data_IF_622708290745
#
_entry.id   IF_622708290745
#
_cell.length_a   1.000
_cell.length_b   1.000
_cell.length_c   1.000
_cell.angle_alpha   90.00
_cell.angle_beta   90.00
_cell.angle_gamma   90.00
#
_symmetry.space_group_name_H-M   'P 1'
#
loop_
_entity.id
_entity.type
_entity.pdbx_description
1 polymer ?
#
# COMPACT_ATOMS: atom_id res chain seq x y z
N UNK A 1 -18.47 -2.18 -17.50
CA UNK A 1 -17.17 -2.83 -17.04
C UNK A 1 -15.86 -1.48 -16.69
N UNK A 2 -15.81 -0.66 -18.28
CA UNK A 2 -14.96 0.39 -18.05
C UNK A 2 -14.80 1.42 -16.94
N UNK A 3 -16.20 1.97 -17.02
CA UNK A 3 -16.57 2.77 -15.65
C UNK A 3 -16.07 1.99 -14.08
N UNK A 4 -16.61 0.71 -14.44
CA UNK A 4 -16.03 0.29 -13.12
C UNK A 4 -14.72 -0.05 -12.19
N UNK A 5 -14.01 -0.34 -13.81
CA UNK A 5 -12.39 -0.77 -13.74
C UNK A 5 -12.39 1.04 -13.17
N UNK A 6 -12.36 1.73 -13.93
CA UNK A 6 -11.74 2.95 -13.18
C UNK A 6 -12.04 3.64 -11.98
N UNK A 7 -13.67 3.78 -11.60
CA UNK A 7 -14.05 3.94 -10.51
C UNK A 7 -12.94 3.42 -9.09
N UNK A 8 -12.72 1.83 -9.27
CA UNK A 8 -12.41 1.11 -8.48
C UNK A 8 -11.04 1.48 -8.37
N UNK A 9 -10.42 1.16 -9.48
CA UNK A 9 -8.67 1.80 -9.48
C UNK A 9 -8.19 3.27 -9.44
N UNK A 10 -9.52 4.18 -9.26
CA UNK A 10 -9.14 5.74 -9.21
C UNK A 10 -8.97 5.67 -7.44
N UNK A 11 -10.16 4.55 -6.61
CA UNK A 11 -10.42 4.82 -5.34
C UNK A 11 -8.79 4.17 -4.94
N UNK A 12 -8.32 3.09 -5.45
CA UNK A 12 -7.30 2.01 -4.87
C UNK A 12 -6.19 2.92 -4.78
N UNK A 13 -5.76 3.57 -6.38
CA UNK A 13 -4.54 4.32 -6.64
C UNK A 13 -4.67 5.53 -5.77
N UNK A 14 -5.70 6.18 -5.22
CA UNK A 14 -5.67 7.15 -4.19
C UNK A 14 -5.11 7.45 -3.46
N UNK A 15 -5.47 6.17 -2.40
CA UNK A 15 -5.32 5.75 -1.15
C UNK A 15 -4.40 5.35 -1.21
N UNK A 16 -3.87 4.37 -2.05
CA UNK A 16 -2.27 3.39 -1.55
C UNK A 16 -1.54 4.77 -2.14
N UNK A 17 -1.28 5.27 -3.29
CA UNK A 17 -0.25 6.35 -3.28
C UNK A 17 0.06 7.40 -2.27
N UNK A 18 -1.21 8.23 -1.41
CA UNK A 18 -1.25 8.92 -0.29
C UNK A 18 0.00 7.51 0.68
N UNK A 19 -0.61 6.82 0.87
CA UNK A 19 -0.23 5.36 1.65
C UNK A 19 1.39 5.87 1.28
N UNK A 20 1.86 5.06 0.17
CA UNK A 20 3.05 4.86 -0.17
C UNK A 20 4.03 6.52 0.25
N UNK A 21 3.52 7.97 -0.07
CA UNK A 21 4.07 8.79 0.24
C UNK A 21 4.45 9.34 1.93
N UNK A 22 3.33 8.81 2.65
CA UNK A 22 3.28 9.03 3.42
C UNK A 22 3.98 8.48 4.31
N UNK A 23 4.15 6.98 3.96
CA UNK A 23 5.34 5.90 4.50
C UNK A 23 6.34 5.82 3.98
N UNK A 24 6.90 6.77 2.95
CA UNK A 24 8.08 7.09 2.17
C UNK A 24 8.13 5.19 1.65
N UNK A 25 7.60 4.65 1.07
CA UNK A 25 7.29 3.10 0.16
C UNK A 25 7.71 3.61 -0.80
N UNK A 26 9.28 3.24 -1.31
CA UNK A 26 9.64 3.06 -2.73
C UNK A 26 8.72 2.54 -3.76
N UNK A 27 8.02 2.19 -4.71
CA UNK A 27 7.63 1.14 -5.65
C UNK A 27 8.29 0.19 -6.13
N UNK A 28 9.73 0.53 -6.16
CA UNK A 28 10.78 -0.89 -6.42
C UNK A 28 10.43 -1.86 -5.03
N UNK A 29 10.58 -1.46 -3.77
CA UNK A 29 10.36 -2.22 -2.95
C UNK A 29 8.52 -2.35 -2.09
N UNK A 30 8.36 -2.17 -2.97
CA UNK A 30 6.38 -2.01 -2.20
C UNK A 30 6.10 -3.55 -2.39
N UNK A 31 5.84 -4.20 -1.53
CA UNK A 31 4.60 -5.03 -1.65
C UNK A 31 3.49 -4.78 -0.56
N UNK A 32 2.34 -5.56 -0.90
CA UNK A 32 1.01 -5.20 0.03
C UNK A 32 0.88 -5.46 1.17
N UNK A 33 1.70 -5.93 1.89
CA UNK A 33 1.55 -6.26 3.22
C UNK A 33 1.86 -4.50 3.97
N UNK A 34 2.46 -3.73 3.54
CA UNK A 34 2.49 -2.53 3.81
C UNK A 34 1.31 -1.39 4.05
N UNK A 35 0.54 -1.51 2.96
CA UNK A 35 -0.52 -1.06 2.95
C UNK A 35 -2.00 -1.79 3.28
N UNK A 36 -1.76 -3.14 3.81
CA UNK A 36 -2.90 -3.93 4.09
C UNK A 36 -2.65 -3.81 6.25
N UNK A 37 -1.35 -3.71 6.57
CA UNK A 37 -1.19 -3.88 7.59
C UNK A 37 -1.50 -2.62 8.27
N UNK A 38 -1.31 -1.40 7.71
CA UNK A 38 -1.69 -0.11 8.14
C UNK A 38 -3.07 0.48 8.02
N UNK A 39 -4.03 -0.13 7.25
CA UNK A 39 -5.89 -0.19 7.27
C UNK A 39 -5.59 -1.31 8.03
N UNK A 40 -5.10 -2.66 8.63
CA UNK A 40 -5.79 -3.07 9.75
C UNK A 40 -5.74 -2.53 11.16
N UNK A 41 -4.08 -1.58 11.42
CA UNK A 41 -4.08 -0.73 12.24
C UNK A 41 -5.05 0.48 12.30
N UNK A 42 -5.10 1.24 11.47
CA UNK A 42 -5.74 2.23 11.05
C UNK A 42 -7.48 1.99 11.39
N UNK A 43 -7.89 1.15 10.78
CA UNK A 43 -9.57 0.86 10.98
C UNK A 43 -9.71 -0.35 12.00
N UNK A 44 -8.94 -0.44 13.09
CA UNK A 44 -8.07 -1.50 14.43
C UNK A 44 -9.66 -3.05 13.67
N UNK A 45 -9.19 -3.55 12.14
CA UNK A 45 -9.71 -4.59 11.92
C UNK A 45 -8.78 -5.64 12.92
N UNK A 46 -10.08 -6.93 12.91
CA UNK A 46 -9.64 -7.91 13.41
C UNK A 46 -9.27 -8.80 11.81
N UNK A 47 -8.08 -9.72 12.14
CA UNK A 47 -7.79 -10.40 10.95
C UNK A 47 -7.57 -12.00 11.81
N UNK A 48 -8.16 -13.25 10.70
CA UNK A 48 -8.06 -14.26 11.49
C UNK A 48 -7.91 -15.43 10.56
N UNK A 49 -7.47 -16.65 10.91
CA UNK A 49 -7.59 -17.62 9.91
C UNK A 49 -8.56 -18.37 9.98
N UNK A 50 -9.35 -19.27 9.10
CA UNK A 50 -10.46 -20.26 9.04
C UNK A 50 -10.14 -21.60 8.20
N UNK A 51 -10.58 -22.73 8.85
CA UNK A 51 -10.57 -23.79 7.72
C UNK A 51 -11.77 -24.55 8.33
N UNK A 52 -12.63 -24.64 7.30
CA UNK A 52 -14.20 -25.07 7.43
C UNK A 52 -13.64 -27.06 6.23
N UNK A 53 -13.35 -27.76 6.88
CA UNK A 53 -14.04 -29.44 6.26
C UNK A 53 -15.04 -29.92 5.48
N UNK A 54 -16.27 -29.18 5.69
CA UNK A 54 -17.33 -29.35 4.70
C UNK A 54 -17.67 -28.31 4.05
N UNK A 55 -17.01 -26.85 4.19
CA UNK A 55 -17.79 -25.86 3.38
C UNK A 55 -16.32 -25.43 2.78
N UNK A 56 -16.31 -25.06 1.43
CA UNK A 56 -15.37 -24.17 0.92
C UNK A 56 -15.33 -22.70 0.88
N UNK A 57 -15.34 -21.84 2.03
CA UNK A 57 -14.97 -20.92 2.14
C UNK A 57 -14.09 -20.25 2.15
N UNK A 58 -13.88 -19.13 1.06
CA UNK A 58 -12.49 -18.78 1.00
C UNK A 58 -11.68 -17.36 1.79
N UNK A 59 -13.31 -16.64 2.01
CA UNK A 59 -12.69 -15.52 2.66
C UNK A 59 -14.02 -14.71 3.20
N UNK A 60 -14.25 -13.69 4.08
CA UNK A 60 -15.41 -13.27 4.67
C UNK A 60 -15.02 -11.98 5.35
N UNK A 61 -15.58 -10.91 5.15
CA UNK A 61 -15.49 -9.86 5.67
C UNK A 61 -16.89 -9.64 6.46
N UNK A 62 -16.89 -9.35 7.60
CA UNK A 62 -17.91 -9.20 8.65
C UNK A 62 -17.77 -7.38 9.29
N UNK A 63 -19.12 -6.37 9.49
CA UNK A 63 -18.80 -5.06 9.18
C UNK A 63 -19.98 -5.03 10.35
N UNK A 64 -19.97 -5.18 11.55
CA UNK A 64 -21.08 -4.76 12.69
C UNK A 64 -20.85 -3.85 13.77
N UNK A 65 -21.42 -3.70 15.02
CA UNK A 65 -21.55 -2.66 16.41
C UNK A 65 -20.04 -3.15 16.67
N UNK A 66 -19.22 -4.39 16.54
CA UNK A 66 -18.73 -4.36 17.32
C UNK A 66 -17.39 -4.79 17.11
N UNK A 67 -17.33 -4.12 15.49
CA UNK A 67 -16.14 -4.04 14.62
C UNK A 67 -16.47 -4.45 13.04
N UNK A 68 -15.05 -4.61 13.03
CA UNK A 68 -14.57 -4.95 11.66
C UNK A 68 -13.78 -6.85 11.59
N UNK A 69 -14.08 -7.62 11.15
CA UNK A 69 -13.66 -8.71 11.23
C UNK A 69 -13.22 -9.31 9.42
N UNK A 70 -12.03 -9.43 9.17
CA UNK A 70 -11.54 -10.38 7.68
C UNK A 70 -11.21 -11.33 7.89
N UNK A 71 -11.76 -12.88 7.54
CA UNK A 71 -11.19 -13.99 7.96
C UNK A 71 -10.53 -14.76 5.77
N UNK A 72 -10.15 -15.44 6.37
CA UNK A 72 -9.41 -15.91 5.35
C UNK A 72 -8.62 -17.88 5.44
N UNK A 73 -9.14 -18.66 4.50
CA UNK A 73 -8.67 -19.95 4.16
C UNK A 73 -7.42 -20.38 4.82
N UNK A 74 -6.79 -20.93 5.81
CA UNK A 74 -5.39 -21.46 5.95
C UNK A 74 -4.77 -22.41 5.16
N UNK A 75 -5.57 -23.21 4.50
CA UNK A 75 -4.96 -24.13 3.96
C UNK A 75 -4.67 -23.99 1.97
N UNK A 76 -5.00 -22.39 2.20
CA UNK A 76 -4.89 -21.79 0.62
C UNK A 76 -3.09 -21.93 0.38
N UNK A 77 -2.75 -22.26 -0.93
CA UNK A 77 -1.27 -20.92 -1.20
C UNK A 77 -1.04 -19.88 -0.48
N UNK A 78 -0.41 -19.22 -0.01
CA UNK A 78 0.32 -17.59 0.06
C UNK A 78 -0.20 -16.66 -0.62
N UNK A 79 -0.02 -16.94 -1.92
CA UNK A 79 -0.06 -15.84 -2.87
C UNK A 79 -2.03 -15.73 -2.98
N UNK A 80 -2.55 -17.15 -2.41
CA UNK A 80 -4.08 -16.70 -2.84
C UNK A 80 -4.54 -16.63 -1.61
N UNK A 81 -4.06 -16.67 -0.35
CA UNK A 81 -4.23 -16.01 0.70
C UNK A 81 -4.07 -14.37 0.69
N UNK A 82 -2.93 -14.47 0.03
CA UNK A 82 -2.69 -12.72 0.10
C UNK A 82 -3.82 -11.49 -1.19
N UNK A 83 -4.49 -12.23 -2.12
CA UNK A 83 -5.51 -12.38 -2.78
C UNK A 83 -6.46 -12.34 -1.89
N UNK A 84 -7.11 -13.05 -1.57
CA UNK A 84 -8.20 -13.22 -0.54
C UNK A 84 -7.87 -12.18 0.64
N UNK A 85 -7.10 -11.83 1.11
CA UNK A 85 -6.96 -10.66 2.42
C UNK A 85 -6.82 -9.61 1.77
N UNK A 86 -6.35 -8.69 0.35
CA UNK A 86 -6.70 -7.26 -0.37
C UNK A 86 -8.23 -7.78 -0.93
N UNK A 87 -8.65 -8.84 -1.44
CA UNK A 87 -9.83 -8.98 -1.81
C UNK A 87 -10.64 -7.90 -0.43
N UNK A 88 -10.77 -9.34 0.58
CA UNK A 88 -11.65 -8.86 1.44
C UNK A 88 -11.60 -7.25 2.09
N UNK A 89 -10.36 -6.61 2.24
CA UNK A 89 -10.37 -5.68 2.58
C UNK A 89 -10.98 -4.62 1.33
N UNK A 90 -10.86 -4.89 0.64
CA UNK A 90 -11.11 -4.43 -1.07
C UNK A 90 -13.49 -4.06 -0.42
N UNK A 91 -13.59 -4.70 0.12
CA UNK A 91 -15.31 -5.45 0.41
C UNK A 91 -15.24 -3.76 1.51
N UNK A 92 -14.46 -4.00 2.19
CA UNK A 92 -14.36 -2.45 3.57
C UNK A 92 -14.43 -1.45 2.86
N UNK A 93 -12.89 -1.15 1.64
CA UNK A 93 -12.60 0.53 1.57
C UNK A 93 -13.82 0.55 0.61
N UNK A 94 -14.56 -0.29 -0.45
CA UNK A 94 -15.38 0.09 -1.99
C UNK A 94 -17.42 0.14 -0.57
N UNK A 95 -16.96 -0.09 0.76
CA UNK A 95 -18.65 0.38 1.23
C UNK A 95 -19.37 -0.80 0.49
N UNK A 96 -18.52 -1.79 0.55
CA UNK A 96 -20.17 -2.92 0.13
C UNK A 96 -20.67 -3.76 1.45
N UNK A 97 -21.87 -4.28 1.21
CA UNK A 97 -22.58 -4.37 2.67
C UNK A 97 -22.05 -5.90 3.39
N UNK A 98 -22.09 -5.01 4.83
CA UNK A 98 -21.32 -6.10 5.80
C UNK A 98 -20.95 -7.51 6.03
N UNK A 99 -21.68 -8.04 5.49
CA UNK A 99 -22.28 -9.94 5.13
C UNK A 99 -21.99 -10.31 4.16
N UNK A 100 -20.33 -9.92 3.43
CA UNK A 100 -20.05 -10.70 2.01
C UNK A 100 -19.23 -12.38 2.37
N UNK A 101 -19.89 -13.07 1.76
CA UNK A 101 -19.07 -14.58 1.78
C UNK A 101 -18.66 -14.98 0.55
N UNK A 102 -17.30 -15.09 0.54
CA UNK A 102 -17.18 -15.96 -0.90
C UNK A 102 -17.29 -17.51 -0.81
N UNK A 103 -17.76 -17.88 -1.78
CA UNK A 103 -17.82 -19.34 -1.79
C UNK A 103 -17.15 -19.84 -2.93
N UNK A 104 -16.72 -21.23 -3.18
CA UNK A 104 -15.68 -21.89 -4.51
C UNK A 104 -17.38 -21.97 -5.42
N UNK A 105 -18.43 -22.52 -5.52
CA UNK A 105 -19.34 -23.46 -5.85
C UNK A 105 -20.84 -22.60 -5.89
N UNK A 106 -20.71 -21.48 -6.76
CA UNK A 106 -21.91 -21.15 -7.42
C UNK A 106 -22.33 -19.39 -6.94
N UNK A 107 -22.02 -18.98 -8.18
CA UNK A 107 -22.66 -17.26 -9.06
C UNK A 107 -23.35 -16.80 -7.69
N UNK A 108 -22.15 -15.89 -7.23
CA UNK A 108 -22.86 -14.23 -7.63
C UNK A 108 -21.36 -13.81 -7.64
N UNK A 109 -21.44 -13.67 -9.32
CA UNK A 109 -20.40 -12.78 -10.14
C UNK A 109 -21.39 -11.13 -10.17
N UNK A 110 -22.04 -10.90 -8.44
CA UNK A 110 -22.36 -9.47 -8.41
C UNK A 110 -20.80 -7.80 -8.82
N UNK A 111 -21.38 -6.96 -9.08
CA UNK A 111 -20.80 -5.80 -9.34
C UNK A 111 -19.89 -5.83 -8.27
N UNK A 112 -20.04 -6.09 -6.69
CA UNK A 112 -18.93 -6.11 -5.45
C UNK A 112 -17.95 -7.08 -5.44
N UNK A 113 -18.37 -7.85 -5.72
CA UNK A 113 -17.12 -9.38 -5.77
C UNK A 113 -16.21 -8.65 -7.55
N UNK A 114 -16.64 -8.52 -8.36
CA UNK A 114 -15.75 -7.97 -9.27
C UNK A 114 -14.94 -7.17 -9.13
N UNK A 115 -15.28 -5.79 -8.03
CA UNK A 115 -15.05 -4.77 -7.70
C UNK A 115 -13.95 -5.00 -6.71
N UNK A 116 -14.32 -5.83 -5.61
CA UNK A 116 -13.32 -6.46 -4.67
C UNK A 116 -12.26 -7.23 -5.28
N UNK A 117 -12.01 -7.79 -6.70
CA UNK A 117 -11.14 -8.25 -7.15
C UNK A 117 -10.14 -7.28 -7.85
N UNK A 118 -10.47 -6.57 -8.61
CA UNK A 118 -10.45 -5.37 -9.38
C UNK A 118 -9.17 -4.46 -7.88
N UNK A 119 -9.69 -4.13 -7.19
CA UNK A 119 -9.47 -3.63 -5.91
C UNK A 119 -8.10 -4.17 -5.21
N UNK A 120 -8.29 -5.49 -4.79
CA UNK A 120 -7.22 -6.59 -4.88
C UNK A 120 -6.15 -6.85 -5.63
N UNK A 121 -5.84 -7.20 -6.84
CA UNK A 121 -5.27 -6.99 -7.79
C UNK A 121 -4.20 -5.56 -8.52
N UNK A 122 -5.19 -3.96 -7.94
CA UNK A 122 -4.69 -3.09 -8.30
C UNK A 122 -3.66 -3.12 -6.72
N UNK A 123 -3.95 -3.36 -5.36
CA UNK A 123 -3.11 -3.24 -4.21
C UNK A 123 -2.21 -4.27 -4.56
N UNK A 124 -2.12 -5.59 -4.97
CA UNK A 124 -1.09 -6.15 -4.89
C UNK A 124 0.35 -5.95 -6.33
N UNK A 125 -0.01 -5.36 -7.33
CA UNK A 125 0.12 -4.78 -8.42
C UNK A 125 -0.20 -3.73 -9.10
N UNK A 126 0.72 -2.54 -8.05
CA UNK A 126 0.13 -1.08 -8.54
C UNK A 126 0.68 -0.78 -9.90
N UNK A 127 0.14 0.26 -10.34
CA UNK A 127 0.49 0.58 -11.85
C UNK A 127 2.40 1.66 -11.49
N UNK A 128 2.07 2.21 -10.46
CA UNK A 128 4.02 2.66 -10.67
C UNK A 128 4.94 1.78 -9.95
N UNK A 129 4.15 0.90 -9.46
CA UNK A 129 5.29 -0.32 -9.50
C UNK A 129 5.54 -1.56 -10.19
N UNK A 130 4.28 -1.81 -10.92
CA UNK A 130 4.70 -2.61 -12.58
C UNK A 130 5.40 -1.76 -13.53
N UNK A 131 5.15 -0.15 -13.27
CA UNK A 131 6.15 0.36 -14.12
C UNK A 131 7.63 0.53 -13.78
N UNK A 132 7.88 0.44 -12.51
CA UNK A 132 9.33 0.80 -12.20
C UNK A 132 10.11 -0.64 -11.98
N UNK A 133 9.16 -2.09 -11.36
CA UNK A 133 9.88 -3.10 -11.69
C UNK A 133 9.61 -3.92 -13.64
N UNK A 134 8.99 -3.30 -14.12
CA UNK A 134 8.87 -3.83 -16.08
C UNK A 134 9.87 -3.14 -16.61
N UNK A 135 9.38 -1.61 -16.16
CA UNK A 135 9.95 -0.73 -17.37
C UNK A 135 11.14 0.18 -17.17
N UNK A 136 11.55 0.46 -15.96
CA UNK A 136 12.65 0.63 -14.92
C UNK A 136 14.02 0.03 -14.73
N UNK A 137 13.27 -1.08 -14.42
CA UNK A 137 14.39 -2.42 -13.63
C UNK A 137 14.40 -3.50 -14.58
N UNK A 138 13.50 -2.99 -15.96
CA UNK A 138 13.76 -5.04 -16.74
C UNK A 138 13.50 -5.97 -16.58
N UNK A 139 12.25 -6.26 -15.41
CA UNK A 139 12.20 -7.46 -14.56
C UNK A 139 11.72 -8.16 -15.68
N UNK A 140 11.76 -9.67 -15.71
CA UNK A 140 11.62 -10.63 -16.22
C UNK A 140 10.09 -11.01 -15.55
N UNK A 141 9.16 -11.89 -16.31
CA UNK A 141 7.83 -11.90 -15.46
C UNK A 141 7.74 -13.07 -14.77
N UNK A 142 8.28 -13.74 -14.25
CA UNK A 142 8.68 -14.76 -13.07
C UNK A 142 9.61 -13.77 -12.01
N UNK A 143 10.42 -13.08 -12.26
CA UNK A 143 10.92 -12.09 -11.04
C UNK A 143 9.63 -11.00 -10.60
N UNK A 144 8.80 -10.44 -11.20
CA UNK A 144 7.96 -9.78 -11.13
C UNK A 144 6.92 -10.62 -9.79
N UNK A 145 6.37 -11.48 -10.82
CA UNK A 145 5.57 -12.68 -9.64
C UNK A 145 6.01 -13.01 -8.57
N UNK A 146 7.57 -13.47 -8.47
CA UNK A 146 7.99 -14.03 -7.01
C UNK A 146 8.35 -12.66 -6.20
N UNK A 147 8.87 -11.48 -6.68
CA UNK A 147 8.72 -10.46 -6.00
C UNK A 147 7.14 -9.84 -5.28
N UNK A 148 6.43 -9.93 -5.78
CA UNK A 148 4.77 -9.25 -5.83
C UNK A 148 4.50 -10.62 -4.73
N UNK A 149 4.44 -11.38 -4.52
CA UNK A 149 3.54 -13.01 -4.47
C UNK A 149 2.67 -13.13 -5.04
N UNK A 150 2.37 -13.15 -6.55
CA UNK A 150 1.53 -12.80 -6.71
C UNK A 150 1.37 -14.58 -7.81
N UNK A 151 0.45 -14.86 -8.12
CA UNK A 151 0.43 -16.09 -9.38
C UNK A 151 0.58 -15.56 -10.82
N UNK A 152 0.58 -16.39 -11.27
CA UNK A 152 0.78 -16.22 -12.79
C UNK A 152 -0.43 -15.48 -13.31
N UNK A 153 -1.02 -16.22 -13.47
CA UNK A 153 -2.84 -16.12 -13.82
C UNK A 153 -3.15 -14.58 -12.88
N UNK A 154 -2.75 -14.14 -11.88
CA UNK A 154 -3.09 -12.57 -11.00
C UNK A 154 -2.54 -11.39 -12.63
N UNK A 155 -1.02 -12.00 -12.28
CA UNK A 155 -0.25 -10.84 -13.30
C UNK A 155 -0.59 -10.95 -14.52
N UNK A 156 -1.17 -11.67 -15.20
CA UNK A 156 -1.46 -11.59 -16.66
C UNK A 156 -2.94 -10.87 -16.41
N UNK A 157 -3.86 -11.10 -15.94
CA UNK A 157 -4.57 -10.48 -16.28
C UNK A 157 -4.49 -9.19 -15.95
N UNK A 158 -3.92 -8.77 -14.32
CA UNK A 158 -3.74 -7.28 -14.33
C UNK A 158 -3.27 -6.87 -15.34
N UNK A 159 -1.87 -7.14 -16.05
CA UNK A 159 -1.40 -6.75 -17.33
C UNK A 159 -2.54 -6.34 -18.35
N UNK A 160 -3.26 -7.15 -18.46
CA UNK A 160 -4.63 -7.56 -19.74
C UNK A 160 -5.29 -5.65 -18.91
N UNK A 161 -6.00 -5.60 -18.10
CA UNK A 161 -6.54 -4.63 -17.44
C UNK A 161 -6.00 -3.06 -17.54
N UNK A 162 -4.60 -3.29 -16.88
CA UNK A 162 -3.86 -1.85 -17.62
C UNK A 162 -3.84 -1.82 -18.95
N UNK A 163 -3.42 -2.36 -19.74
CA UNK A 163 -3.54 -1.98 -20.99
C UNK A 163 -4.62 -1.63 -22.22
N UNK A 164 -5.90 -2.78 -21.50
CA UNK A 164 -7.20 -2.01 -21.70
C UNK A 164 -7.22 -1.21 -21.44
N UNK A 165 -7.24 -0.37 -20.37
CA UNK A 165 -7.25 0.86 -19.51
C UNK A 165 -6.48 1.78 -20.49
N UNK A 166 -5.27 1.78 -20.54
CA UNK A 166 -4.57 2.72 -21.00
C UNK A 166 -4.40 3.28 -22.37
N UNK A 167 -4.13 1.84 -23.20
CA UNK A 167 -4.00 2.11 -24.92
C UNK A 167 -5.61 1.70 -25.63
N UNK A 168 -6.20 1.51 -25.43
CA UNK A 168 -7.78 1.45 -25.85
C UNK A 168 -7.70 0.40 -27.48
N UNK A 169 -6.29 -0.62 -26.61
CA UNK A 169 -6.31 -1.43 -28.18
C UNK A 169 -7.17 -2.84 -27.92
N UNK A 170 -7.06 -3.95 -29.28
CA UNK A 170 -7.46 -4.69 -29.36
C UNK A 170 -7.40 -5.73 -28.32
N UNK A 171 -7.82 -6.85 -27.64
CA UNK A 171 -7.48 -7.94 -26.49
C UNK A 171 -6.14 -8.60 -27.35
N UNK A 172 -6.23 -8.85 -28.42
CA UNK A 172 -5.75 -9.81 -29.28
C UNK A 172 -4.02 -9.71 -29.03
N UNK A 173 -3.74 -8.08 -29.38
CA UNK A 173 -2.66 -7.35 -29.50
C UNK A 173 -1.91 -7.46 -27.80
N UNK A 174 -2.72 -7.80 -26.92
CA UNK A 174 -2.42 -7.44 -25.51
C UNK A 174 -2.13 -8.32 -25.17
N UNK A 175 -3.15 -9.54 -25.44
CA UNK A 175 -2.85 -11.11 -25.13
C UNK A 175 -1.43 -11.28 -25.82
N UNK A 176 -1.13 -11.75 -27.03
CA UNK A 176 -0.08 -11.70 -27.24
C UNK A 176 1.26 -11.09 -26.77
N UNK A 177 1.12 -9.63 -26.37
CA UNK A 177 2.48 -9.37 -25.86
C UNK A 177 2.64 -9.40 -24.33
N UNK A 178 1.70 -9.85 -23.84
CA UNK A 178 1.34 -10.56 -22.23
C UNK A 178 2.46 -12.36 -22.86
N UNK A 179 1.74 -12.83 -23.45
CA UNK A 179 2.51 -14.13 -23.18
C UNK A 179 3.98 -14.14 -23.91
N UNK A 180 4.33 -13.34 -24.79
CA UNK A 180 5.45 -13.34 -24.97
C UNK A 180 6.53 -12.95 -23.75
N UNK A 181 5.69 -12.10 -23.07
CA UNK A 181 6.43 -11.66 -22.00
C UNK A 181 6.51 -12.57 -20.91
N UNK A 182 5.82 -13.47 -20.97
CA UNK A 182 6.01 -14.29 -20.19
C UNK A 182 6.77 -15.97 -20.42
N UNK A 183 7.00 -15.39 -21.98
CA UNK A 183 7.98 -16.61 -22.59
C UNK A 183 9.18 -15.93 -22.68
N UNK A 184 9.75 -14.77 -21.92
CA UNK A 184 10.81 -14.30 -21.69
C UNK A 184 11.33 -12.90 -22.85
N UNK A 185 10.13 -12.74 -23.53
CA UNK A 185 10.62 -11.39 -24.34
C UNK A 185 10.53 -10.30 -24.37
N UNK A 186 10.62 -9.19 -23.40
CA UNK A 186 10.49 -8.42 -23.13
C UNK A 186 9.83 -7.27 -23.62
N UNK A 187 10.62 -7.20 -25.02
CA UNK A 187 10.66 -6.04 -25.95
C UNK A 187 9.08 -5.29 -26.39
N UNK A 188 8.25 -6.41 -26.52
CA UNK A 188 6.74 -5.62 -26.90
C UNK A 188 6.27 -5.25 -25.66
N UNK A 189 6.44 -6.06 -24.30
CA UNK A 189 5.58 -5.24 -23.06
C UNK A 189 6.81 -4.04 -22.51
N UNK A 190 7.60 -3.50 -23.23
CA UNK A 190 8.29 -2.39 -22.80
C UNK A 190 8.06 -1.04 -23.59
N UNK A 191 7.40 -1.47 -24.80
CA UNK A 191 7.07 -0.84 -25.85
C UNK A 191 5.88 -0.32 -25.41
N UNK A 192 4.69 -0.88 -24.53
CA UNK A 192 3.64 -0.54 -24.21
C UNK A 192 3.98 0.51 -23.08
N UNK A 193 4.63 -0.15 -22.16
CA UNK A 193 5.15 1.06 -20.81
C UNK A 193 5.68 2.34 -21.57
N UNK A 194 6.67 2.34 -22.40
CA UNK A 194 7.01 3.33 -23.12
C UNK A 194 5.90 4.83 -23.52
N UNK A 195 4.93 3.94 -24.00
CA UNK A 195 3.47 5.06 -23.98
C UNK A 195 2.57 5.54 -23.19
N UNK A 196 2.77 4.99 -21.87
CA UNK A 196 2.14 5.04 -20.73
C UNK A 196 2.62 5.46 -19.37
N UNK A 197 4.31 5.49 -19.52
CA UNK A 197 4.90 6.01 -18.05
C UNK A 197 4.53 7.24 -18.01
N UNK A 198 4.03 8.07 -18.69
CA UNK A 198 4.37 9.72 -18.32
C UNK A 198 3.11 9.48 -17.78
N UNK A 199 1.72 8.92 -18.02
CA UNK A 199 0.36 9.10 -17.33
C UNK A 199 0.25 8.48 -15.80
N UNK A 200 1.29 7.63 -16.00
CA UNK A 200 1.35 6.94 -14.35
C UNK A 200 2.46 7.31 -13.65
N UNK A 201 3.19 8.14 -13.97
CA UNK A 201 4.37 8.74 -13.14
C UNK A 201 3.40 10.42 -13.13
N UNK A 202 2.56 10.65 -13.64
CA UNK A 202 1.94 12.00 -13.56
C UNK A 202 1.10 11.84 -12.29
N UNK A 203 0.31 10.58 -12.59
CA UNK A 203 -0.27 10.56 -11.11
C UNK A 203 -0.52 9.84 -9.65
N UNK A 204 1.02 9.30 -9.78
CA UNK A 204 2.16 9.68 -8.90
C UNK A 204 2.14 10.41 -8.33
N UNK A 205 2.79 11.51 -9.11
CA UNK A 205 3.79 12.47 -8.68
C UNK A 205 2.75 14.23 -7.98
N UNK A 206 1.30 13.70 -8.37
CA UNK A 206 0.14 14.71 -8.25
C UNK A 206 0.26 14.52 -6.92
N UNK A 207 0.13 13.27 -6.55
CA UNK A 207 -0.26 13.25 -5.06
C UNK A 207 0.46 13.85 -4.12
N UNK A 208 0.31 14.77 -3.04
CA UNK A 208 1.42 15.37 -2.30
C UNK A 208 1.43 14.59 -1.08
N UNK A 209 2.91 14.73 -0.78
CA UNK A 209 3.56 14.42 0.93
C UNK A 209 2.65 14.86 1.73
N UNK A 210 1.93 14.48 2.48
CA UNK A 210 1.51 14.87 4.36
C UNK A 210 2.98 14.79 5.04
N UNK A 211 3.09 15.80 5.32
CA UNK A 211 4.37 16.14 6.65
C UNK A 211 4.10 15.69 7.46
N UNK A 212 3.26 15.91 8.02
CA UNK A 212 2.32 15.50 9.45
C UNK A 212 2.34 13.76 9.31
N UNK A 213 1.94 13.34 8.32
CA UNK A 213 1.51 11.77 8.69
C UNK A 213 2.77 11.22 8.30
N UNK A 214 3.78 11.66 7.85
CA UNK A 214 5.10 11.02 7.36
C UNK A 214 6.11 11.22 9.20
N UNK A 215 5.69 12.25 9.40
CA UNK A 215 6.57 12.28 10.93
C UNK A 215 5.83 11.46 12.01
N UNK A 216 4.05 11.12 11.66
CA UNK A 216 4.17 10.03 12.96
C UNK A 216 4.15 8.92 12.75
N UNK A 217 4.16 8.41 11.27
CA UNK A 217 4.43 7.37 10.61
C UNK A 217 6.47 6.95 10.95
N UNK A 218 6.65 7.89 10.90
CA UNK A 218 8.29 7.48 11.04
C UNK A 218 8.32 7.52 13.01
N UNK A 219 7.27 7.87 13.46
CA UNK A 219 7.32 7.83 15.41
C UNK A 219 6.68 6.52 15.29
N UNK A 220 6.32 5.80 14.43
CA UNK A 220 5.81 4.48 15.33
C UNK A 220 7.06 3.17 15.08
N UNK A 221 8.04 3.73 13.85
CA UNK A 221 8.32 3.10 13.43
C UNK A 221 10.19 2.91 14.58
N UNK A 222 10.21 4.54 14.62
CA UNK A 222 11.33 4.28 15.37
C UNK A 222 11.38 4.92 16.55
N UNK A 223 9.86 5.41 17.10
CA UNK A 223 9.58 6.27 18.41
C UNK A 223 10.62 7.53 18.56
N UNK A 224 10.74 7.75 17.62
CA UNK A 224 11.90 9.59 17.84
C UNK A 224 11.99 10.02 16.45
N UNK A 225 12.12 10.82 16.55
CA UNK A 225 12.06 11.80 15.13
C UNK A 225 12.84 13.15 15.53
N UNK A 226 13.48 13.87 14.78
CA UNK A 226 14.34 15.47 14.81
C UNK A 226 13.94 16.03 13.11
N UNK A 227 14.21 17.15 13.86
CA UNK A 227 14.50 18.41 12.78
C UNK A 227 15.45 18.19 11.89
N UNK A 228 16.93 16.92 11.85
CA UNK A 228 17.39 17.12 11.13
C UNK A 228 16.89 16.01 10.10
N UNK A 229 16.04 15.09 10.41
CA UNK A 229 14.98 14.62 9.09
C UNK A 229 13.49 15.61 8.70
N UNK A 230 12.47 15.93 9.70
CA UNK A 230 11.72 16.74 9.32
C UNK A 230 12.20 17.68 10.01
N UNK A 231 12.30 19.58 8.98
CA UNK A 231 12.75 20.74 9.68
C UNK A 231 11.67 21.18 9.93
N UNK A 232 10.56 21.04 10.16
CA UNK A 232 8.95 21.37 10.35
C UNK A 232 8.84 21.34 12.06
N UNK A 233 9.58 20.55 12.74
CA UNK A 233 9.77 20.21 13.84
C UNK A 233 10.42 21.37 14.62
N UNK A 234 10.94 22.18 13.82
CA UNK A 234 11.62 23.69 14.52
C UNK A 234 10.47 24.80 14.65
N UNK A 235 9.30 24.44 13.92
CA UNK A 235 7.82 24.94 14.40
C UNK A 235 7.23 24.55 15.57
N UNK A 236 7.03 25.67 16.27
CA UNK A 236 6.43 25.86 17.48
C UNK A 236 4.94 25.03 17.36
N UNK A 237 4.30 25.69 16.26
CA UNK A 237 2.82 25.29 16.00
C UNK A 237 2.90 23.77 15.33
N UNK A 238 3.57 23.39 14.21
CA UNK A 238 3.74 21.79 13.80
C UNK A 238 3.97 20.66 15.15
N UNK A 239 4.76 21.37 16.31
CA UNK A 239 5.02 20.65 17.35
C UNK A 239 3.97 20.31 18.20
N UNK A 240 3.16 21.69 18.53
CA UNK A 240 1.91 21.80 19.36
C UNK A 240 0.94 21.07 18.69
N UNK A 241 0.76 20.82 17.28
CA UNK A 241 -0.52 19.90 16.50
C UNK A 241 -0.04 18.55 16.69
N UNK A 242 1.02 18.13 16.87
CA UNK A 242 1.59 16.78 17.26
C UNK A 242 1.36 15.70 18.68
N UNK A 243 1.72 17.35 19.33
CA UNK A 243 1.24 16.89 20.81
C UNK A 243 -0.58 16.68 21.02
N UNK A 244 -1.17 17.15 20.14
CA UNK A 244 -2.82 16.18 20.66
C UNK A 244 -2.53 15.30 20.13
N UNK A 245 -1.68 14.46 19.37
CA UNK A 245 -2.02 12.94 18.98
C UNK A 245 -1.70 12.02 20.48
N UNK A 246 -2.10 10.81 20.35
CA UNK A 246 -1.89 10.24 21.62
C UNK A 246 -0.57 9.46 21.91
N UNK A 247 0.23 9.89 23.22
CA UNK A 247 1.53 9.55 23.61
C UNK A 247 2.80 9.90 22.94
N UNK A 248 2.53 11.44 22.41
CA UNK A 248 3.65 12.26 21.66
C UNK A 248 3.91 13.02 22.55
N UNK A 249 5.31 13.67 22.55
CA UNK A 249 6.02 14.75 23.66
C UNK A 249 6.78 14.99 22.35
N UNK A 250 6.64 16.53 22.64
CA UNK A 250 7.87 17.63 21.68
C UNK A 250 8.71 18.08 22.22
N UNK A 251 9.66 18.47 21.97
CA UNK A 251 10.86 19.75 22.60
C UNK A 251 11.51 20.68 21.57
N UNK A 252 12.00 21.48 22.15
CA UNK A 252 13.12 22.42 21.30
C UNK A 252 14.30 22.30 22.09
N UNK A 253 15.35 21.32 21.77
CA UNK A 253 16.79 21.96 22.23
C UNK A 253 17.26 23.10 21.68
N UNK A 254 18.10 23.61 22.43
CA UNK A 254 18.56 24.96 21.38
C UNK A 254 20.61 24.43 22.75
N UNK A 255 21.09 24.50 21.56
CA UNK A 255 23.01 24.26 22.45
C UNK A 255 24.32 25.29 21.63
N UNK A 256 24.41 26.12 22.46
CA UNK A 256 25.49 27.18 21.06
C UNK A 256 25.39 27.32 19.80
N UNK A 257 23.92 28.44 19.82
CA UNK A 257 23.75 28.65 18.43
C UNK A 257 23.03 27.73 17.20
N UNK A 258 22.35 26.73 17.88
CA UNK A 258 22.00 25.59 17.19
C UNK A 258 20.78 25.13 18.00
N UNK A 259 19.41 25.21 16.88
CA UNK A 259 18.39 24.19 17.83
C UNK A 259 18.24 23.10 16.63
N UNK A 260 17.50 21.81 17.98
CA UNK A 260 17.39 21.09 17.41
C UNK A 260 15.60 20.61 17.95
N UNK A 261 14.76 20.49 16.86
CA UNK A 261 13.34 20.16 17.11
C UNK A 261 12.97 18.68 17.34
N UNK A 262 12.20 18.34 18.43
CA UNK A 262 12.50 17.03 18.00
C UNK A 262 11.56 16.22 18.57
N UNK A 263 10.85 15.05 18.14
CA UNK A 263 9.03 14.31 18.78
C UNK A 263 9.33 13.08 19.21
N UNK A 264 9.08 12.20 19.93
CA UNK A 264 9.15 10.80 20.45
C UNK A 264 7.91 10.51 21.17
N UNK A 265 7.60 9.11 20.78
CA UNK A 265 6.40 8.16 21.90
C UNK A 265 6.95 7.98 23.34
N UNK A 266 5.98 8.81 23.95
CA UNK A 266 5.97 9.15 25.10
C UNK A 266 5.57 7.70 25.96
N UNK A 267 4.95 6.80 25.28
CA UNK A 267 4.80 5.19 25.82
C UNK A 267 6.21 4.23 25.62
N UNK A 268 7.08 4.95 25.22
CA UNK A 268 8.36 3.71 24.45
C UNK A 268 9.51 4.21 25.18
N UNK A 269 9.91 5.91 24.75
CA UNK A 269 11.42 6.62 25.32
C UNK A 269 10.56 7.88 26.08
N UNK A 270 11.29 7.43 27.82
CA UNK A 270 11.12 9.07 28.66
C UNK A 270 12.01 10.09 28.38
N UNK A 271 11.45 11.40 28.55
CA UNK A 271 11.61 12.66 27.86
C UNK A 271 13.19 12.50 28.43
N UNK A 272 14.15 12.01 29.51
CA UNK A 272 15.33 11.80 29.62
C UNK A 272 15.86 11.30 28.43
N UNK A 273 15.67 10.03 28.43
CA UNK A 273 16.34 9.63 26.77
C UNK A 273 15.97 10.23 25.86
N UNK A 274 14.62 10.55 25.00
CA UNK A 274 14.53 11.63 24.13
C UNK A 274 15.83 12.72 24.08
N UNK A 275 16.13 13.48 25.26
CA UNK A 275 16.84 14.48 25.22
C UNK A 275 18.17 14.01 25.39
N UNK A 276 18.73 12.64 25.60
CA UNK A 276 19.63 12.11 25.69
C UNK A 276 20.08 12.24 24.02
N UNK A 277 19.41 11.79 23.35
CA UNK A 277 19.59 11.19 21.70
C UNK A 277 19.74 13.07 21.27
N UNK A 278 18.86 14.07 21.59
CA UNK A 278 19.43 15.07 21.00
C UNK A 278 20.62 15.63 20.93
N UNK A 279 20.97 15.85 22.28
CA UNK A 279 22.42 15.99 22.86
C UNK A 279 23.15 15.07 22.18
N UNK A 280 23.04 14.05 21.92
CA UNK A 280 23.77 13.22 21.13
C UNK A 280 24.41 13.83 19.46
N UNK A 281 23.21 14.14 18.79
CA UNK A 281 22.93 14.90 17.52
C UNK A 281 23.86 16.43 17.75
N UNK A 282 23.53 16.94 18.34
CA UNK A 282 24.07 18.36 19.05
C UNK A 282 25.59 18.52 18.51
N UNK A 283 25.90 17.11 19.67
CA UNK A 283 27.39 17.13 19.55
C UNK A 283 28.39 16.49 18.04
N UNK A 284 27.74 15.44 17.18
CA UNK A 284 28.53 15.08 15.74
C UNK A 284 28.46 15.95 15.08
N UNK A 285 27.23 17.57 14.89
CA UNK A 285 27.12 18.18 13.85
C UNK A 285 28.37 19.44 14.71
N UNK A 286 28.93 19.41 15.62
CA UNK A 286 29.70 20.38 15.90
C UNK A 286 31.74 19.67 15.37
N UNK A 287 31.36 18.48 15.04
CA UNK A 287 32.87 17.69 14.08
C UNK A 287 33.03 18.23 12.88
#
# INVERSE_FOLDING_TARGET
>A
MKDVYTRVTQIAREQLYQFMKDNQVSPLNYHFHYYFDDCIQKFAIKVMEHHFTNRKIEGLTMIDEDGILISYESQNSQVKQYFTKCHELGHYILGHSGKQFTQLNGKKDTIDESEANLFSAYILMPDIVLLSKIYYRLDSFKQVMTELSVSADALEFRLQDLFRYRLKRNNQEINSTIYQYQSGQSKFVLSIFEKVHTEIEDEYRVVKEDVFAKVLNRLRECHFVASTEFPELLENSFRKELEQEDDIGTWLEYDFGQSVGYAWRTDKLTTKQAKSRVKTILLLEKR
#
